data_IF_431386818065
#
_entry.id   IF_431386818065
#
_cell.length_a   1.000
_cell.length_b   1.000
_cell.length_c   1.000
_cell.angle_alpha   90.00
_cell.angle_beta   90.00
_cell.angle_gamma   90.00
#
_symmetry.space_group_name_H-M   'P 1'
#
loop_
_entity.id
_entity.type
_entity.pdbx_description
1 polymer ?
#
# COMPACT_ATOMS: atom_id res chain seq x y z
N UNK A 1 -9.81 -7.66 1.94
CA UNK A 1 -10.93 -7.35 1.09
C UNK A 1 -10.90 -6.35 2.72
N UNK A 2 -11.66 -5.18 2.73
CA UNK A 2 -11.87 -4.49 3.50
C UNK A 2 -12.96 -5.11 4.26
N UNK A 3 -12.71 -5.01 5.55
CA UNK A 3 -14.17 -5.21 6.77
C UNK A 3 -14.38 -4.43 7.89
N UNK A 4 -15.12 -4.71 8.91
CA UNK A 4 -15.16 -4.51 10.07
C UNK A 4 -16.78 -3.89 10.58
N UNK A 5 -17.16 -3.23 11.46
CA UNK A 5 -18.07 -2.73 12.28
C UNK A 5 -18.21 -1.52 11.10
N UNK A 6 -19.44 -1.52 10.47
CA UNK A 6 -20.34 -0.35 9.37
C UNK A 6 -19.84 -0.38 7.86
N UNK A 7 -18.63 -1.34 7.59
CA UNK A 7 -17.91 -1.52 6.50
C UNK A 7 -18.91 -2.80 5.63
N UNK A 8 -18.98 -2.70 4.47
CA UNK A 8 -19.86 -3.57 3.92
C UNK A 8 -18.91 -3.56 2.57
N UNK A 9 -18.94 -4.61 1.98
CA UNK A 9 -18.25 -5.23 0.57
C UNK A 9 -19.17 -6.30 -0.15
N UNK A 10 -19.86 -5.20 -1.33
CA UNK A 10 -20.59 -6.13 -2.51
C UNK A 10 -19.47 -6.76 -3.46
N UNK A 11 -18.73 -7.53 -3.29
CA UNK A 11 -17.41 -7.65 -4.54
C UNK A 11 -18.60 -9.05 -5.71
N UNK A 12 -18.08 -8.72 -6.53
CA UNK A 12 -17.91 -9.77 -7.73
C UNK A 12 -17.34 -10.24 -7.95
N UNK A 13 -15.90 -10.05 -7.43
CA UNK A 13 -14.51 -10.60 -7.81
C UNK A 13 -13.46 -11.24 -6.66
N UNK A 14 -13.10 -12.23 -7.01
CA UNK A 14 -12.16 -12.77 -5.55
C UNK A 14 -10.48 -13.29 -6.08
N UNK A 15 -9.81 -13.41 -5.74
CA UNK A 15 -8.60 -13.35 -5.36
C UNK A 15 -8.32 -14.53 -6.89
N UNK A 16 -7.22 -14.17 -7.65
CA UNK A 16 -7.43 -14.67 -8.81
C UNK A 16 -8.37 -14.70 -9.64
N UNK A 17 -9.02 -14.17 -9.92
CA UNK A 17 -10.24 -13.74 -10.88
C UNK A 17 -9.80 -13.09 -11.72
N UNK A 18 -10.21 -13.25 -13.12
CA UNK A 18 -9.75 -12.76 -14.25
C UNK A 18 -11.03 -11.96 -14.71
N UNK A 19 -10.42 -10.79 -15.20
CA UNK A 19 -11.44 -9.50 -15.24
C UNK A 19 -11.80 -9.53 -16.91
N UNK A 20 -12.35 -10.11 -17.18
CA UNK A 20 -12.72 -10.12 -18.43
C UNK A 20 -13.43 -8.61 -19.30
N UNK A 21 -12.96 -8.06 -20.18
CA UNK A 21 -13.49 -6.75 -20.72
C UNK A 21 -14.99 -6.86 -21.68
N UNK A 22 -15.83 -7.41 -21.46
CA UNK A 22 -16.94 -7.78 -21.76
C UNK A 22 -17.69 -7.80 -21.52
N UNK A 23 -17.71 -7.45 -19.61
CA UNK A 23 -18.34 -6.88 -18.96
C UNK A 23 -18.51 -5.30 -18.22
N UNK A 24 -19.48 -5.34 -17.05
CA UNK A 24 -19.13 -3.38 -16.62
C UNK A 24 -18.07 -3.23 -16.24
N UNK A 25 -17.84 -2.17 -15.85
CA UNK A 25 -16.33 -2.10 -14.94
C UNK A 25 -16.64 -2.20 -13.89
N UNK A 26 -17.76 -2.17 -12.93
CA UNK A 26 -18.08 -2.20 -12.16
C UNK A 26 -17.71 -3.52 -10.98
N UNK A 27 -16.56 -3.49 -10.66
CA UNK A 27 -15.50 -4.53 -9.74
C UNK A 27 -16.50 -4.95 -8.06
N UNK A 28 -16.67 -3.88 -7.51
CA UNK A 28 -17.22 -3.78 -6.25
C UNK A 28 -17.92 -2.80 -5.76
N UNK A 29 -18.65 -3.05 -5.04
CA UNK A 29 -19.34 -1.86 -4.36
C UNK A 29 -19.08 -1.77 -2.67
N UNK A 30 -18.22 -0.87 -2.61
CA UNK A 30 -18.03 -0.43 -1.14
C UNK A 30 -18.97 0.41 -0.56
N UNK A 31 -19.59 -0.02 0.68
CA UNK A 31 -20.70 1.25 1.35
C UNK A 31 -20.06 0.83 3.01
N UNK A 32 -20.07 1.95 3.24
CA UNK A 32 -19.86 2.52 4.75
C UNK A 32 -21.10 3.24 5.38
N UNK A 33 -21.34 2.88 6.78
CA UNK A 33 -22.16 2.97 7.71
C UNK A 33 -21.88 4.03 8.50
N UNK A 34 -22.15 5.48 9.28
CA UNK A 34 -21.71 5.90 10.50
C UNK A 34 -22.71 6.58 10.90
N UNK A 35 -23.14 6.96 12.38
CA UNK A 35 -24.20 7.61 12.75
C UNK A 35 -23.81 9.07 12.69
N UNK A 36 -22.88 9.66 11.96
CA UNK A 36 -23.07 10.75 11.53
C UNK A 36 -21.94 10.98 9.95
N UNK A 37 -22.38 11.84 9.20
CA UNK A 37 -21.36 11.85 8.09
C UNK A 37 -19.77 11.84 8.37
N UNK A 38 -19.07 12.31 9.47
CA UNK A 38 -17.72 12.18 9.56
C UNK A 38 -17.13 10.94 9.79
N UNK A 39 -18.23 10.31 10.69
CA UNK A 39 -17.46 8.50 11.22
C UNK A 39 -18.24 8.19 9.74
N UNK A 40 -19.06 8.21 9.12
CA UNK A 40 -18.89 7.23 7.30
C UNK A 40 -17.82 7.05 6.96
N UNK A 41 -17.10 8.29 6.93
CA UNK A 41 -16.76 9.41 5.77
C UNK A 41 -14.99 8.33 6.55
N UNK A 42 -14.68 8.73 7.62
CA UNK A 42 -13.55 8.03 8.59
C UNK A 42 -13.32 6.24 8.26
N UNK A 43 -14.53 5.87 8.36
CA UNK A 43 -14.98 4.42 8.10
C UNK A 43 -14.78 4.40 6.69
N UNK A 44 -14.82 4.72 5.57
CA UNK A 44 -14.82 4.53 4.11
C UNK A 44 -13.31 4.45 3.88
N UNK A 45 -12.89 6.01 4.65
CA UNK A 45 -11.36 6.14 4.05
C UNK A 45 -10.25 5.09 4.96
N UNK A 46 -10.56 4.61 6.20
CA UNK A 46 -9.98 3.29 6.55
C UNK A 46 -10.06 1.90 5.67
N UNK A 47 -11.13 1.58 5.32
CA UNK A 47 -12.15 0.58 4.51
C UNK A 47 -10.96 0.65 2.83
N UNK A 48 -10.71 1.94 2.35
CA UNK A 48 -10.28 2.14 1.32
C UNK A 48 -8.46 2.11 1.30
N UNK A 49 -7.68 2.40 2.67
CA UNK A 49 -6.78 2.18 2.69
C UNK A 49 -6.55 0.39 2.71
N UNK A 50 -7.18 -0.15 3.48
CA UNK A 50 -7.23 -1.16 3.26
C UNK A 50 -7.35 -2.76 2.04
N UNK A 51 -8.10 -1.54 1.06
CA UNK A 51 -8.58 -2.16 0.17
C UNK A 51 -7.63 -2.35 -1.40
N UNK A 52 -6.94 -3.51 -1.46
CA UNK A 52 -5.40 -4.00 -1.71
C UNK A 52 -6.32 -4.70 -3.15
N UNK A 53 -6.26 -4.04 -4.52
CA UNK A 53 -6.69 -4.57 -6.07
C UNK A 53 -4.56 -4.65 -6.75
N UNK A 54 -4.67 -5.83 -6.87
CA UNK A 54 -3.31 -5.49 -8.34
C UNK A 54 -3.83 -6.54 -9.37
N UNK A 55 -2.66 -5.83 -10.28
CA UNK A 55 -3.18 -6.49 -11.63
C UNK A 55 -3.90 -5.20 -12.83
N UNK A 56 -4.89 -4.72 -11.57
CA UNK A 56 -5.49 -3.91 -12.54
C UNK A 56 -5.65 -2.03 -12.23
N UNK A 57 -5.73 -1.16 -12.86
CA UNK A 57 -5.92 0.17 -12.85
C UNK A 57 -7.67 0.10 -12.22
N UNK A 58 -7.61 0.96 -11.04
CA UNK A 58 -8.63 1.23 -10.54
C UNK A 58 -9.26 2.89 -9.96
N UNK A 59 -10.35 3.23 -9.59
CA UNK A 59 -10.81 4.17 -9.10
C UNK A 59 -10.47 4.74 -7.66
N UNK A 60 -9.79 3.50 -7.14
CA UNK A 60 -9.44 3.88 -5.47
C UNK A 60 -8.68 5.05 -4.99
N UNK A 61 -7.99 5.23 -5.92
CA UNK A 61 -7.10 6.76 -5.68
C UNK A 61 -7.47 7.69 -5.90
N UNK A 62 -8.81 7.76 -6.61
CA UNK A 62 -9.55 8.95 -6.88
C UNK A 62 -10.64 9.23 -5.85
N UNK A 63 -10.88 7.80 -5.60
CA UNK A 63 -12.11 7.79 -4.50
C UNK A 63 -11.19 8.37 -2.70
N UNK A 64 -10.13 7.76 -2.51
CA UNK A 64 -9.09 8.48 -1.33
C UNK A 64 -9.58 9.92 -1.66
N UNK A 65 -9.06 10.00 -2.48
CA UNK A 65 -8.88 12.04 -2.68
C UNK A 65 -10.40 12.68 -2.52
N UNK A 66 -11.32 12.31 -2.94
CA UNK A 66 -12.92 12.96 -3.51
C UNK A 66 -12.76 12.53 -1.43
N UNK A 67 -12.79 11.53 -0.59
CA UNK A 67 -12.99 11.39 0.25
C UNK A 67 -12.28 12.26 1.56
N UNK A 68 -10.71 12.93 0.81
CA UNK A 68 -10.44 14.02 1.81
C UNK A 68 -10.50 15.16 1.18
N UNK A 69 -10.93 15.72 0.15
CA UNK A 69 -11.50 16.86 -0.35
C UNK A 69 -12.46 17.97 0.98
N UNK A 70 -12.04 19.18 1.13
CA UNK A 70 -12.85 20.01 2.33
C UNK A 70 -13.98 20.18 1.70
N UNK A 71 -14.04 19.94 0.73
CA UNK A 71 -16.61 20.26 -0.01
C UNK A 71 -16.50 19.47 0.23
N UNK A 72 -16.08 18.05 -0.34
CA UNK A 72 -16.96 17.03 -0.11
C UNK A 72 -17.11 16.44 1.82
N UNK A 73 -15.92 16.71 2.60
CA UNK A 73 -16.28 16.64 4.17
C UNK A 73 -17.31 17.20 4.32
N UNK A 74 -17.55 18.57 3.88
CA UNK A 74 -18.82 19.41 4.64
C UNK A 74 -19.74 19.56 4.03
N UNK A 75 -19.77 19.07 2.61
CA UNK A 75 -21.03 18.33 1.97
C UNK A 75 -21.34 19.54 0.60
N UNK A 76 -20.69 20.30 1.16
CA UNK A 76 -20.74 21.23 0.09
C UNK A 76 -19.79 21.17 -1.68
N UNK A 77 -20.31 20.25 -2.36
CA UNK A 77 -20.20 19.96 -3.55
C UNK A 77 -21.31 20.21 -4.82
N UNK A 78 -20.86 20.38 -6.31
CA UNK A 78 -21.40 20.22 -7.51
C UNK A 78 -21.46 19.29 -8.22
N UNK A 79 -22.42 19.00 -9.26
CA UNK A 79 -22.10 17.75 -10.35
C UNK A 79 -20.54 18.07 -11.12
N UNK A 80 -20.54 19.69 -11.04
CA UNK A 80 -18.82 19.74 -11.66
C UNK A 80 -17.71 19.19 -10.53
N UNK A 81 -18.14 19.06 -9.59
CA UNK A 81 -16.69 18.59 -8.31
C UNK A 81 -16.28 17.51 -9.00
N UNK A 82 -16.43 16.56 -9.61
CA UNK A 82 -15.60 15.75 -10.38
C UNK A 82 -14.34 16.23 -11.34
N UNK A 83 -14.49 16.58 -11.67
CA UNK A 83 -13.85 17.31 -12.56
C UNK A 83 -12.94 18.36 -12.34
N UNK A 84 -13.23 18.86 -11.15
CA UNK A 84 -12.40 19.42 -10.25
C UNK A 84 -11.53 19.36 -9.61
N UNK A 85 -11.42 17.84 -8.88
CA UNK A 85 -10.80 16.90 -8.14
C UNK A 85 -9.80 16.42 -9.74
N UNK A 86 -10.63 15.64 -10.56
CA UNK A 86 -9.58 15.33 -11.70
C UNK A 86 -8.22 16.01 -12.33
N UNK A 87 -9.21 17.37 -12.65
CA UNK A 87 -8.18 18.61 -12.88
C UNK A 87 -6.71 19.09 -11.95
N UNK A 88 -7.34 18.32 -10.95
CA UNK A 88 -6.04 18.96 -9.77
C UNK A 88 -5.34 18.04 -9.45
N UNK A 89 -5.71 16.48 -9.96
CA UNK A 89 -4.95 15.43 -10.10
C UNK A 89 -3.66 15.36 -11.02
N UNK A 90 -4.91 15.58 -12.06
CA UNK A 90 -3.47 16.05 -13.45
C UNK A 90 -2.08 16.92 -13.15
N UNK A 91 -2.72 18.03 -12.71
CA UNK A 91 -1.43 18.55 -12.03
C UNK A 91 -0.33 18.49 -11.18
N UNK A 92 -0.91 17.56 -10.03
CA UNK A 92 -0.34 16.79 -9.21
C UNK A 92 0.83 15.89 -9.46
N UNK A 93 0.20 14.90 -10.90
CA UNK A 93 0.79 14.06 -11.22
C UNK A 93 2.38 14.51 -12.61
N UNK A 94 2.39 15.79 -12.96
CA UNK A 94 3.03 16.56 -13.56
C UNK A 94 4.40 17.08 -12.61
N UNK A 95 4.16 16.65 -11.38
CA UNK A 95 5.34 16.72 -10.56
C UNK A 95 6.47 16.13 -11.10
N UNK A 96 7.48 16.37 -11.38
CA UNK A 96 8.43 15.38 -11.79
C UNK A 96 9.87 15.80 -10.30
N UNK A 97 9.51 15.92 -9.53
CA UNK A 97 10.45 15.95 -8.41
C UNK A 97 10.21 15.20 -7.20
N UNK A 98 8.98 14.26 -7.05
CA UNK A 98 8.49 12.90 -6.53
C UNK A 98 9.05 11.97 -7.51
N UNK A 99 9.26 11.70 -8.60
CA UNK A 99 9.83 10.80 -9.66
C UNK A 99 11.81 10.76 -9.42
N UNK A 100 12.51 11.94 -9.22
CA UNK A 100 12.98 12.65 -8.73
C UNK A 100 13.70 11.95 -7.07
N UNK A 101 13.00 12.33 -6.58
CA UNK A 101 12.85 11.37 -4.86
C UNK A 101 12.71 10.43 -5.07
N UNK A 102 11.87 9.77 -5.69
CA UNK A 102 12.02 8.31 -5.51
C UNK A 102 13.49 7.54 -6.18
N UNK A 103 14.04 7.82 -7.10
CA UNK A 103 14.92 7.63 -8.01
C UNK A 103 16.07 7.91 -6.90
N UNK A 104 16.80 8.74 -6.24
CA UNK A 104 17.51 9.25 -5.38
C UNK A 104 17.13 8.16 -3.99
N UNK A 105 16.18 8.11 -3.61
CA UNK A 105 15.98 7.43 -2.56
C UNK A 105 16.45 5.48 -3.16
N UNK A 106 15.66 4.93 -3.91
CA UNK A 106 16.60 3.61 -4.61
C UNK A 106 17.72 3.63 -4.96
N UNK A 107 18.69 5.13 -5.08
CA UNK A 107 20.06 4.56 -5.71
C UNK A 107 20.95 4.70 -4.46
N UNK A 108 20.18 5.60 -3.38
CA UNK A 108 20.68 5.51 -1.81
C UNK A 108 20.70 4.28 -1.27
N UNK A 109 19.81 3.47 -1.58
CA UNK A 109 19.37 2.57 -1.24
C UNK A 109 20.17 1.44 -1.67
N UNK A 110 20.30 1.21 -2.56
CA UNK A 110 21.04 0.52 -3.77
C UNK A 110 22.71 0.67 -3.57
N UNK A 111 23.53 2.04 -2.99
CA UNK A 111 24.68 2.28 -2.60
C UNK A 111 24.56 1.63 -1.15
N UNK A 112 23.64 1.92 -0.03
CA UNK A 112 23.74 1.18 0.92
C UNK A 112 24.14 -0.16 1.03
N UNK A 113 23.55 -0.79 0.49
CA UNK A 113 23.47 -1.89 0.13
C UNK A 113 24.49 -2.30 -0.31
N UNK A 114 25.38 -2.11 -1.35
CA UNK A 114 26.61 -2.69 -1.96
C UNK A 114 28.07 -2.07 -1.78
N UNK A 115 27.75 -1.08 -0.25
CA UNK A 115 28.66 -0.62 0.47
C UNK A 115 28.82 -1.63 1.75
N UNK A 116 27.54 -2.73 2.31
CA UNK A 116 27.59 -3.15 3.31
C UNK A 116 27.79 -4.89 2.60
N UNK A 117 27.54 -4.83 1.23
CA UNK A 117 28.62 -6.44 0.38
C UNK A 117 29.60 -6.34 0.45
N UNK A 118 30.05 -5.18 0.20
CA UNK A 118 31.61 -5.40 0.65
C UNK A 118 32.62 -5.02 1.87
N UNK A 119 31.72 -5.32 2.53
CA UNK A 119 32.34 -5.19 3.79
C UNK A 119 32.49 -7.10 4.18
N UNK A 120 34.10 -7.30 4.36
CA UNK A 120 34.99 -8.73 3.57
C UNK A 120 33.91 -9.55 4.89
N UNK A 121 33.66 -10.81 4.87
CA UNK A 121 32.88 -11.70 5.44
C UNK A 121 34.78 -11.82 6.41
N UNK A 122 34.14 -11.58 7.33
CA UNK A 122 35.28 -12.12 8.51
C UNK A 122 35.70 -13.32 7.64
N UNK A 123 37.17 -13.93 7.65
CA UNK A 123 37.19 -14.81 7.41
C UNK A 123 37.15 -16.16 8.43
N UNK A 124 36.36 -17.29 8.37
CA UNK A 124 36.31 -18.06 9.26
C UNK A 124 37.31 -18.48 10.66
N UNK A 125 38.37 -18.18 10.02
CA UNK A 125 39.23 -18.36 10.69
C UNK A 125 39.71 -17.19 11.76
N UNK A 126 38.98 -16.02 11.92
CA UNK A 126 39.16 -15.44 13.17
C UNK A 126 38.02 -15.53 13.92
N UNK A 127 36.96 -16.37 13.92
CA UNK A 127 35.79 -16.63 15.21
C UNK A 127 36.39 -17.94 16.32
N UNK A 128 36.51 -17.70 17.43
CA UNK A 128 37.18 -18.03 18.29
C UNK A 128 35.77 -19.91 18.78
N UNK A 129 34.55 -19.37 17.59
CA UNK A 129 33.97 -20.07 18.36
C UNK A 129 34.24 -21.35 17.39
N UNK A 130 35.00 -21.64 16.70
CA UNK A 130 35.24 -22.89 15.29
C UNK A 130 36.32 -23.81 16.08
N UNK A 131 37.22 -23.32 17.43
CA UNK A 131 37.75 -24.19 18.27
C UNK A 131 37.46 -24.62 19.01
N UNK A 132 36.07 -24.89 19.79
CA UNK A 132 35.67 -25.80 21.12
C UNK A 132 35.69 -27.07 20.46
N UNK A 133 36.69 -28.14 20.66
CA UNK A 133 36.35 -29.42 20.44
C UNK A 133 35.33 -30.01 21.51
N UNK A 134 34.56 -30.52 21.18
CA UNK A 134 33.55 -31.38 22.23
C UNK A 134 33.43 -32.57 21.70
N UNK A 135 35.00 -32.70 22.20
CA UNK A 135 35.39 -33.99 23.03
C UNK A 135 34.69 -34.24 24.01
N UNK A 136 33.80 -35.37 23.89
CA UNK A 136 33.04 -36.28 25.00
C UNK A 136 34.31 -36.70 25.91
N UNK A 137 34.35 -36.19 27.23
CA UNK A 137 35.80 -37.34 27.92
C UNK A 137 35.03 -38.97 27.75
N UNK A 138 36.06 -39.73 26.77
CA UNK A 138 35.46 -41.13 27.31
C UNK A 138 36.18 -41.17 28.89
N UNK A 139 34.87 -41.71 29.73
CA UNK A 139 35.26 -43.04 30.73
C UNK A 139 34.66 -41.44 31.96
N UNK A 140 33.26 -42.38 32.21
CA UNK A 140 32.75 -42.42 33.25
C UNK A 140 31.14 -43.66 32.98
N UNK A 141 31.52 -44.61 34.21
CA UNK A 141 30.62 -45.46 34.24
C UNK A 141 29.01 -44.71 35.07
#
# INVERSE_FOLDING_TARGET
MPGGPGVRDDSGIYEGYEVGIQYDSLLSKLVAYGFNRSDAILRMRRALEEYKILGLKTTLPFLDRVLHHPSFEAGDFDTGFVEKVFAQSDRERERPWDVAVAAAAIRAYRDRVQARGAGAIPSAAASGWVRRDWRRPEGAF
#
